data_IF_643460292833
#
_entry.id   IF_643460292833
#
_cell.length_a   1.000
_cell.length_b   1.000
_cell.length_c   1.000
_cell.angle_alpha   90.00
_cell.angle_beta   90.00
_cell.angle_gamma   90.00
#
_symmetry.space_group_name_H-M   'P 1'
#
loop_
_entity.id
_entity.type
_entity.pdbx_description
1 polymer ?
#
# COMPACT_ATOMS: atom_id res chain seq x y z
N UNK A 1 -9.86 -29.42 1.49
CA UNK A 1 -10.30 -28.84 0.57
C UNK A 1 -11.12 -27.41 0.71
N UNK A 2 -11.21 -27.22 1.89
CA UNK A 2 -11.40 -25.73 2.85
C UNK A 2 -10.31 -24.88 2.46
N UNK A 3 -9.01 -25.43 2.45
CA UNK A 3 -7.87 -24.80 2.40
C UNK A 3 -7.57 -23.90 1.17
N UNK A 4 -7.53 -25.08 0.51
CA UNK A 4 -7.61 -24.48 -0.99
C UNK A 4 -8.56 -23.36 -1.92
N UNK A 5 -9.54 -22.96 -1.61
CA UNK A 5 -10.81 -22.03 -1.81
C UNK A 5 -9.88 -21.22 -1.08
N UNK A 6 -9.72 -20.96 0.30
CA UNK A 6 -9.38 -20.04 1.09
C UNK A 6 -7.87 -19.24 0.46
N UNK A 7 -6.94 -19.94 0.20
CA UNK A 7 -5.43 -19.80 -0.24
C UNK A 7 -5.82 -19.06 -1.74
N UNK A 8 -7.28 -19.34 -2.57
CA UNK A 8 -6.99 -18.84 -4.33
C UNK A 8 -8.21 -17.71 -3.86
N UNK A 9 -9.15 -17.63 -2.34
CA UNK A 9 -9.47 -16.52 -2.41
C UNK A 9 -8.52 -15.22 -1.76
N UNK A 10 -7.68 -15.68 -1.07
CA UNK A 10 -6.61 -14.82 -0.47
C UNK A 10 -5.39 -14.22 -1.81
N UNK A 11 -4.84 -15.11 -2.84
CA UNK A 11 -4.45 -14.85 -3.69
C UNK A 11 -5.29 -13.80 -4.78
N UNK A 12 -6.04 -14.43 -5.21
CA UNK A 12 -7.10 -12.93 -5.96
C UNK A 12 -7.36 -11.73 -5.39
N UNK A 13 -7.31 -11.68 -3.79
CA UNK A 13 -7.88 -10.60 -3.10
C UNK A 13 -6.30 -9.51 -2.83
N UNK A 14 -5.01 -10.00 -2.49
CA UNK A 14 -3.80 -9.68 -1.78
C UNK A 14 -3.22 -9.47 -3.95
N UNK A 15 -3.46 -9.86 -4.75
CA UNK A 15 -2.67 -9.96 -5.59
C UNK A 15 -3.45 -9.33 -6.72
N UNK A 16 -4.72 -9.11 -6.69
CA UNK A 16 -5.68 -8.69 -8.06
C UNK A 16 -6.53 -7.23 -7.04
N UNK A 17 -6.89 -7.45 -5.98
CA UNK A 17 -7.90 -6.16 -5.65
C UNK A 17 -7.69 -5.43 -4.66
N UNK A 18 -6.71 -5.53 -3.81
CA UNK A 18 -5.43 -4.50 -3.43
C UNK A 18 -4.53 -3.45 -3.91
N UNK A 19 -4.00 -4.08 -4.83
CA UNK A 19 -3.24 -3.36 -5.40
C UNK A 19 -4.00 -2.74 -6.69
N UNK A 20 -5.24 -2.76 -7.03
CA UNK A 20 -6.37 -1.33 -7.96
C UNK A 20 -6.48 -0.58 -6.87
N UNK A 21 -6.96 -1.28 -5.00
CA UNK A 21 -7.59 -0.55 -4.80
C UNK A 21 -6.57 0.30 -4.30
N UNK A 22 -5.61 0.13 -3.94
CA UNK A 22 -4.11 1.04 -3.38
C UNK A 22 -3.83 1.94 -4.43
N UNK A 23 -3.51 1.73 -5.72
CA UNK A 23 -3.68 2.41 -6.46
C UNK A 23 -4.72 3.93 -6.77
N UNK A 24 -6.04 3.50 -6.90
CA UNK A 24 -6.97 4.03 -6.47
C UNK A 24 -7.20 4.95 -5.55
N UNK A 25 -6.57 4.48 -4.28
CA UNK A 25 -6.30 5.33 -3.15
C UNK A 25 -5.31 6.60 -3.18
N UNK A 26 -4.14 6.22 -3.84
CA UNK A 26 -3.17 6.71 -4.07
C UNK A 26 -3.58 8.40 -4.96
N UNK A 27 -4.24 8.19 -6.01
CA UNK A 27 -5.09 9.07 -6.85
C UNK A 27 -5.98 10.20 -6.23
N UNK A 28 -6.77 9.32 -5.62
CA UNK A 28 -8.28 10.06 -4.01
C UNK A 28 -7.01 11.00 -3.86
N UNK A 29 -6.22 10.20 -2.82
CA UNK A 29 -5.53 11.11 -1.90
C UNK A 29 -4.73 12.32 -2.39
N UNK A 30 -3.92 12.29 -3.36
CA UNK A 30 -3.62 13.13 -4.41
C UNK A 30 -4.23 14.08 -4.79
N UNK A 31 -5.00 13.94 -5.20
CA UNK A 31 -7.11 15.01 -5.58
C UNK A 31 -7.15 15.25 -4.10
N UNK A 32 -7.03 14.82 -3.16
CA UNK A 32 -7.64 15.33 -2.15
C UNK A 32 -6.51 16.77 -1.78
N UNK A 33 -5.20 16.14 -1.38
CA UNK A 33 -4.09 16.87 -1.43
C UNK A 33 -4.33 18.46 -1.85
N UNK A 34 -4.80 18.45 -3.94
CA UNK A 34 -4.50 19.39 -4.47
C UNK A 34 -5.80 20.04 -4.40
N UNK A 35 -6.88 19.89 -4.11
CA UNK A 35 -8.19 20.46 -3.32
C UNK A 35 -7.86 21.11 -2.48
N UNK A 36 -7.53 20.62 -1.40
CA UNK A 36 -7.51 20.97 0.07
C UNK A 36 -6.97 21.80 -0.24
N UNK A 37 -5.21 22.30 -0.86
CA UNK A 37 -4.42 23.00 -0.71
C UNK A 37 -4.41 24.40 -1.63
N UNK A 38 -5.80 24.04 -2.74
CA UNK A 38 -6.03 25.42 -3.48
C UNK A 38 -7.35 25.77 -2.83
N UNK A 39 -8.10 25.40 -2.05
CA UNK A 39 -9.35 25.51 -1.01
C UNK A 39 -8.78 26.95 0.12
N UNK A 40 -7.36 26.39 0.66
CA UNK A 40 -6.88 27.17 1.63
C UNK A 40 -7.05 26.23 3.11
N UNK A 41 -6.22 26.71 3.99
CA UNK A 41 -6.37 26.51 4.93
C UNK A 41 -6.95 26.78 6.38
N UNK A 42 -8.28 27.77 5.97
CA UNK A 42 -9.07 28.33 6.78
C UNK A 42 -9.61 28.16 7.77
N UNK A 43 -9.92 26.86 7.34
CA UNK A 43 -10.86 25.92 8.41
C UNK A 43 -10.31 24.76 8.74
N UNK A 44 -10.23 24.73 10.00
CA UNK A 44 -9.18 23.57 10.95
C UNK A 44 -9.63 22.21 10.31
N UNK A 45 -11.10 22.11 10.02
CA UNK A 45 -11.52 20.82 9.30
C UNK A 45 -10.57 20.57 7.74
N UNK A 46 -10.32 21.69 7.05
CA UNK A 46 -9.61 21.40 6.05
C UNK A 46 -7.71 20.33 6.45
N UNK A 47 -7.16 21.62 7.28
CA UNK A 47 -5.78 20.93 7.93
C UNK A 47 -5.88 19.56 7.99
N UNK A 48 -7.07 19.04 9.10
CA UNK A 48 -7.06 18.02 9.32
C UNK A 48 -7.51 16.77 8.11
N UNK A 49 -8.26 17.17 7.24
CA UNK A 49 -8.31 15.93 5.99
C UNK A 49 -7.71 16.27 5.30
N UNK A 50 -6.21 17.24 5.13
CA UNK A 50 -5.25 16.93 3.94
C UNK A 50 -4.37 16.38 5.16
N UNK A 51 -4.13 16.37 6.35
CA UNK A 51 -3.58 15.42 7.45
C UNK A 51 -4.10 14.04 7.25
N UNK A 52 -4.72 13.74 7.38
CA UNK A 52 -5.51 12.42 6.36
C UNK A 52 -5.57 12.12 5.30
N UNK A 53 -5.41 12.99 3.95
CA UNK A 53 -4.72 12.35 3.00
C UNK A 53 -3.25 11.84 2.92
N UNK A 54 -2.70 13.08 3.72
CA UNK A 54 -0.96 12.37 3.39
C UNK A 54 -0.57 11.26 4.34
N UNK A 55 -1.51 11.14 5.01
CA UNK A 55 -1.21 10.12 6.31
C UNK A 55 -1.75 8.97 5.21
N UNK A 56 -2.63 9.05 4.55
CA UNK A 56 -3.37 7.48 3.67
C UNK A 56 -2.29 7.38 2.65
N UNK A 57 -1.82 8.66 1.58
CA UNK A 57 -0.68 8.67 1.10
C UNK A 57 0.33 7.99 1.03
N UNK A 58 0.96 8.05 2.28
CA UNK A 58 2.11 7.67 3.20
C UNK A 58 2.08 6.04 3.65
N UNK A 59 0.98 5.98 3.58
CA UNK A 59 0.52 4.12 4.33
C UNK A 59 0.22 3.53 2.73
N UNK A 60 0.06 4.32 1.89
CA UNK A 60 -0.63 3.25 0.47
C UNK A 60 1.07 3.42 -0.52
N UNK A 61 2.23 4.33 -0.32
CA UNK A 61 3.38 4.31 -1.15
C UNK A 61 3.87 3.14 -0.22
N UNK A 62 3.59 2.71 1.12
CA UNK A 62 4.55 1.86 1.96
C UNK A 62 4.06 0.85 1.85
N UNK A 63 2.65 0.55 1.72
CA UNK A 63 1.74 -0.81 1.75
C UNK A 63 1.77 -1.64 0.56
N UNK A 64 1.36 -0.69 -0.87
CA UNK A 64 1.42 -1.20 -2.57
C UNK A 64 1.95 -1.78 -3.12
N UNK A 65 4.01 -1.59 -2.66
CA UNK A 65 5.30 -2.34 -2.83
C UNK A 65 5.21 -3.42 -2.34
N UNK A 66 4.82 -3.51 -1.32
CA UNK A 66 5.50 -4.75 -0.25
C UNK A 66 4.28 -5.72 -1.13
N UNK A 67 3.08 -5.24 -1.35
CA UNK A 67 2.25 -6.42 -2.06
C UNK A 67 2.47 -6.72 -3.70
N UNK A 68 2.78 -5.64 -4.45
CA UNK A 68 3.46 -6.07 -5.53
C UNK A 68 5.08 -7.05 -5.73
N UNK A 69 6.17 -6.80 -4.68
CA UNK A 69 7.10 -7.74 -4.10
C UNK A 69 6.58 -9.21 -3.81
N UNK A 70 5.72 -9.24 -3.11
CA UNK A 70 5.49 -10.74 -2.74
C UNK A 70 4.81 -11.55 -3.56
N UNK A 71 4.57 -10.83 -4.70
CA UNK A 71 4.22 -11.73 -6.07
C UNK A 71 5.18 -12.59 -6.71
N UNK A 72 4.68 -13.92 -6.52
CA UNK A 72 5.75 -15.13 -6.95
C UNK A 72 6.29 -14.56 -8.21
N UNK A 73 6.06 -13.73 -9.14
CA UNK A 73 6.53 -13.66 -10.38
C UNK A 73 7.45 -12.69 -10.28
N UNK A 74 7.97 -11.62 -9.03
CA UNK A 74 8.63 -10.90 -8.67
C UNK A 74 9.78 -11.41 -7.40
N UNK A 75 8.94 -12.40 -6.87
CA UNK A 75 9.83 -13.23 -6.06
C UNK A 75 10.69 -13.76 -6.30
N UNK A 76 10.40 -14.75 -7.28
CA UNK A 76 11.69 -15.44 -7.93
C UNK A 76 12.85 -14.81 -8.96
N UNK A 77 12.93 -13.80 -9.45
CA UNK A 77 13.88 -12.84 -9.97
C UNK A 77 14.74 -12.57 -8.65
N UNK A 78 15.95 -12.96 -8.26
CA UNK A 78 16.98 -12.97 -7.49
C UNK A 78 18.05 -12.18 -8.06
N UNK A 79 17.31 -11.60 -9.09
CA UNK A 79 18.85 -9.93 -9.72
C UNK A 79 18.24 -9.30 -9.47
N UNK A 80 17.31 -8.68 -8.45
CA UNK A 80 16.80 -7.42 -8.12
C UNK A 80 17.92 -6.96 -6.58
N UNK A 81 18.19 -5.41 -6.58
CA UNK A 81 18.75 -5.27 -5.53
C UNK A 81 18.21 -5.58 -3.95
N UNK A 82 16.91 -5.71 -3.99
CA UNK A 82 16.12 -5.65 -2.75
C UNK A 82 15.05 -6.80 -3.06
N UNK A 83 15.24 -7.74 -2.12
CA UNK A 83 14.25 -8.81 -2.19
C UNK A 83 12.88 -8.43 -1.03
N UNK A 84 11.71 -9.00 -1.64
CA UNK A 84 10.12 -8.28 -1.28
C UNK A 84 10.76 -8.85 0.50
N UNK A 85 11.19 -9.58 0.71
CA UNK A 85 11.37 -9.99 2.21
C UNK A 85 12.10 -8.97 3.00
N UNK A 86 13.19 -8.01 2.29
CA UNK A 86 14.20 -7.21 2.80
C UNK A 86 13.49 -6.10 2.85
N UNK A 87 12.24 -5.94 1.93
CA UNK A 87 11.52 -4.59 1.23
C UNK A 87 10.50 -4.67 2.74
N UNK A 88 10.14 -5.39 3.08
CA UNK A 88 9.03 -6.14 3.81
C UNK A 88 9.31 -5.60 5.71
N UNK A 89 10.56 -6.31 5.93
CA UNK A 89 11.52 -5.61 7.50
C UNK A 89 11.46 -4.32 7.15
N UNK A 90 12.36 -3.59 6.29
CA UNK A 90 12.66 -2.57 6.56
C UNK A 90 11.17 -1.44 6.38
N UNK A 91 10.04 -2.08 5.71
CA UNK A 91 8.68 -0.97 5.94
C UNK A 91 7.86 -1.34 7.13
N UNK A 92 7.86 -2.68 7.31
CA UNK A 92 6.71 -2.94 8.64
C UNK A 92 7.97 -3.20 10.11
N UNK A 93 9.14 -3.15 10.02
CA UNK A 93 9.80 -2.92 11.05
C UNK A 93 9.29 -4.74 11.71
N UNK A 94 8.85 -5.59 11.14
CA UNK A 94 8.49 -7.19 11.77
C UNK A 94 10.07 -7.54 11.64
N UNK A 95 10.78 -7.36 12.84
CA UNK A 95 12.03 -8.49 12.75
C UNK A 95 11.22 -10.04 12.92
N UNK A 96 11.75 -11.13 12.49
CA UNK A 96 11.12 -12.23 12.67
C UNK A 96 11.59 -12.45 13.86
N UNK A 97 10.15 -13.00 15.11
CA UNK A 97 10.16 -13.95 16.39
C UNK A 97 9.95 -15.27 15.75
N UNK A 98 10.90 -16.14 15.07
CA UNK A 98 11.50 -17.62 15.54
C UNK A 98 12.75 -17.77 15.57
#
# INVERSE_FOLDING_TARGET
MKDEQADLIMYITVLGVCPVIGVCGIVANIINIIILKRNGFTESVNVSLLGLAVSDLMALIFTVPVAVFRNPHFADSQDLWWNATDFSHFILGTTDIL
#
